data_IF_097032093858
#
_entry.id   IF_097032093858
#
_cell.length_a   1.000
_cell.length_b   1.000
_cell.length_c   1.000
_cell.angle_alpha   90.00
_cell.angle_beta   90.00
_cell.angle_gamma   90.00
#
_symmetry.space_group_name_H-M   'P 1'
#
loop_
_entity.id
_entity.type
_entity.pdbx_description
1 polymer ?
#
# COMPACT_ATOMS: atom_id res chain seq x y z
N UNK A 1 23.34 7.31 -10.94
CA UNK A 1 23.89 7.69 -9.90
C UNK A 1 23.17 7.41 -8.81
N UNK A 2 23.84 7.36 -7.12
CA UNK A 2 23.41 6.44 -6.33
C UNK A 2 22.39 7.62 -5.15
N UNK A 3 21.14 7.89 -5.62
CA UNK A 3 20.33 8.61 -4.87
C UNK A 3 20.80 9.02 -3.65
N UNK A 4 20.34 9.72 -2.54
CA UNK A 4 20.71 9.90 -1.16
C UNK A 4 19.56 9.42 -0.75
N UNK A 5 20.13 8.59 0.11
CA UNK A 5 18.93 7.71 1.52
C UNK A 5 17.54 8.98 2.01
N UNK A 6 17.47 10.27 1.93
CA UNK A 6 16.61 11.30 2.45
C UNK A 6 15.72 11.03 0.88
N UNK A 7 16.50 11.20 0.13
CA UNK A 7 15.49 11.12 -1.28
C UNK A 7 15.22 9.96 -1.71
N UNK A 8 15.37 8.79 -1.74
CA UNK A 8 15.10 7.31 -1.36
C UNK A 8 13.54 7.34 -0.99
N UNK A 9 13.41 7.69 0.77
CA UNK A 9 12.16 7.85 1.37
C UNK A 9 11.43 8.60 1.50
N UNK A 10 12.09 9.87 0.39
CA UNK A 10 10.65 10.95 -0.19
C UNK A 10 10.57 9.63 -1.27
N UNK A 11 10.70 9.52 -2.16
CA UNK A 11 10.70 9.14 -3.19
C UNK A 11 9.55 7.86 -2.90
N UNK A 12 10.26 6.93 -1.60
CA UNK A 12 9.19 5.73 -1.48
C UNK A 12 8.03 6.33 -1.17
N UNK A 13 7.73 7.45 -0.40
CA UNK A 13 6.67 7.84 0.25
C UNK A 13 6.05 8.45 -1.00
N UNK A 14 6.10 9.15 -1.87
CA UNK A 14 5.37 9.66 -3.01
C UNK A 14 4.73 8.75 -3.56
N UNK A 15 5.55 7.56 -4.01
CA UNK A 15 5.66 6.43 -4.88
C UNK A 15 4.18 5.60 -3.61
N UNK A 16 4.11 5.55 -2.59
CA UNK A 16 2.76 5.28 -1.91
C UNK A 16 1.65 6.65 -1.71
N UNK A 17 1.97 7.83 -1.71
CA UNK A 17 0.84 8.36 -2.57
C UNK A 17 0.15 8.43 -3.54
N UNK A 18 0.73 8.39 -4.74
CA UNK A 18 0.43 7.94 -6.35
C UNK A 18 -0.72 6.97 -5.89
N UNK A 19 0.05 5.57 -5.52
CA UNK A 19 -1.16 4.29 -5.16
C UNK A 19 -2.44 4.83 -4.96
N UNK A 20 -2.15 5.60 -3.53
CA UNK A 20 -3.56 5.74 -2.74
C UNK A 20 -4.55 7.26 -3.66
N UNK A 21 -3.77 8.11 -4.37
CA UNK A 21 -4.68 9.12 -5.01
C UNK A 21 -5.35 8.62 -6.12
N UNK A 22 -4.39 7.85 -6.92
CA UNK A 22 -4.86 7.03 -8.29
C UNK A 22 -6.03 5.85 -7.96
N UNK A 23 -5.80 5.25 -6.66
CA UNK A 23 -7.15 4.70 -6.14
C UNK A 23 -8.27 5.41 -6.11
N UNK A 24 -8.20 6.64 -5.47
CA UNK A 24 -9.79 7.00 -5.24
C UNK A 24 -10.02 7.48 -6.31
N UNK A 25 -9.25 8.84 -7.37
CA UNK A 25 -9.62 8.56 -8.49
C UNK A 25 -10.31 7.70 -9.34
N UNK A 26 -9.42 6.64 -9.36
CA UNK A 26 -10.09 5.66 -10.08
C UNK A 26 -11.28 4.78 -9.74
N UNK A 27 -11.65 5.01 -8.42
CA UNK A 27 -12.58 4.19 -8.03
C UNK A 27 -14.07 5.63 -8.35
N UNK A 28 -13.61 6.99 -7.87
CA UNK A 28 -14.58 7.84 -7.74
C UNK A 28 -14.99 8.02 -9.52
N UNK A 29 -14.13 7.75 -10.74
CA UNK A 29 -14.07 7.60 -12.19
C UNK A 29 -15.08 6.34 -12.56
N UNK A 30 -14.48 5.16 -11.98
CA UNK A 30 -15.67 4.10 -11.90
C UNK A 30 -16.83 4.24 -11.43
N UNK A 31 -17.36 4.37 -10.37
CA UNK A 31 -18.57 4.41 -9.81
C UNK A 31 -19.53 5.82 -10.29
N UNK A 32 -18.54 6.96 -10.96
CA UNK A 32 -19.49 7.81 -11.78
C UNK A 32 -19.49 7.21 -13.18
N UNK A 33 -18.72 6.78 -13.82
CA UNK A 33 -19.14 5.66 -14.93
C UNK A 33 -20.08 4.97 -14.65
N UNK A 34 -20.32 3.77 -13.68
CA UNK A 34 -21.62 3.28 -13.54
C UNK A 34 -22.51 4.02 -13.11
N UNK A 35 -22.81 4.58 -12.46
CA UNK A 35 -23.86 4.98 -12.37
C UNK A 35 -24.11 5.64 -13.25
N UNK A 36 -23.61 6.58 -14.30
CA UNK A 36 -23.98 7.12 -15.61
C UNK A 36 -24.42 6.03 -16.36
N UNK A 37 -23.73 5.41 -16.39
CA UNK A 37 -24.30 3.94 -17.14
C UNK A 37 -26.25 3.29 -16.92
N UNK A 38 -25.81 2.79 -15.47
CA UNK A 38 -26.90 2.22 -15.09
C UNK A 38 -27.83 3.23 -15.02
N UNK A 39 -27.82 4.13 -14.74
CA UNK A 39 -29.12 5.50 -14.54
C UNK A 39 -29.33 5.66 -16.32
N UNK A 40 -28.98 5.22 -17.66
CA UNK A 40 -29.60 5.04 -18.79
C UNK A 40 -30.51 3.44 -19.39
N UNK A 41 -30.65 3.14 -18.28
CA UNK A 41 -31.21 1.22 -18.22
C UNK A 41 -32.69 1.92 -17.88
N UNK A 42 -33.42 1.56 -18.99
CA UNK A 42 -34.76 1.77 -18.63
C UNK A 42 -35.32 0.62 -17.19
N UNK A 43 -35.68 1.03 -16.18
CA UNK A 43 -36.25 0.75 -14.80
C UNK A 43 -36.86 -0.55 -15.14
N UNK A 44 -38.38 -0.51 -15.87
CA UNK A 44 -39.37 -1.47 -15.95
C UNK A 44 -39.34 -3.12 -16.31
N UNK A 45 -38.01 -3.05 -17.08
CA UNK A 45 -37.04 -4.23 -18.10
C UNK A 45 -36.38 -5.38 -16.92
N UNK A 46 -36.38 -5.37 -16.08
CA UNK A 46 -35.20 -5.98 -15.24
C UNK A 46 -35.86 -6.67 -13.96
N UNK A 47 -36.42 -8.14 -14.46
CA UNK A 47 -37.16 -8.97 -13.31
C UNK A 47 -36.04 -8.96 -12.16
N UNK A 48 -36.80 -9.14 -11.01
CA UNK A 48 -36.06 -9.35 -9.81
C UNK A 48 -34.89 -10.64 -9.64
N UNK A 49 -33.79 -9.84 -9.82
CA UNK A 49 -32.50 -10.51 -10.29
C UNK A 49 -32.54 -10.99 -8.89
N UNK A 50 -31.90 -12.20 -7.97
CA UNK A 50 -31.67 -12.78 -6.91
C UNK A 50 -32.75 -12.74 -6.22
N UNK A 51 -34.02 -11.78 -6.42
CA UNK A 51 -34.99 -12.07 -5.33
C UNK A 51 -34.90 -10.09 -4.32
N UNK A 52 -33.62 -9.81 -5.32
CA UNK A 52 -33.10 -8.30 -4.66
C UNK A 52 -34.39 -7.23 -5.27
N UNK A 53 -34.68 -6.33 -4.54
CA UNK A 53 -35.45 -4.87 -5.08
C UNK A 53 -34.65 -3.93 -6.21
N UNK A 54 -34.81 -3.53 -7.29
CA UNK A 54 -33.91 -2.74 -7.58
C UNK A 54 -33.23 -1.80 -7.54
N UNK A 55 -33.76 -0.72 -6.96
CA UNK A 55 -32.44 -0.15 -6.01
C UNK A 55 -31.66 -0.77 -5.10
N UNK A 56 -31.82 -1.85 -4.44
CA UNK A 56 -30.76 -2.45 -3.77
C UNK A 56 -29.66 -3.37 -4.67
N UNK A 57 -30.70 -3.50 -5.68
CA UNK A 57 -29.32 -4.07 -7.18
C UNK A 57 -28.66 -3.22 -8.16
N UNK A 58 -28.90 -2.32 -7.83
CA UNK A 58 -28.70 -1.06 -8.62
C UNK A 58 -27.53 -0.62 -7.59
N UNK A 59 -27.42 -0.14 -6.66
CA UNK A 59 -26.70 0.43 -5.04
C UNK A 59 -25.18 -0.54 -5.04
N UNK A 60 -25.58 -1.80 -4.98
CA UNK A 60 -25.13 -2.96 -5.03
C UNK A 60 -24.02 -2.85 -6.33
N UNK A 61 -24.19 -2.69 -7.72
CA UNK A 61 -23.54 -2.91 -8.78
C UNK A 61 -23.17 -1.35 -8.93
N UNK A 62 -23.08 -0.46 -8.49
CA UNK A 62 -22.37 0.87 -8.65
C UNK A 62 -21.66 1.34 -7.25
N UNK A 63 -21.64 0.63 -6.06
CA UNK A 63 -21.14 -0.04 -5.82
C UNK A 63 -19.44 -0.88 -5.81
N UNK A 64 -19.77 -2.17 -6.67
CA UNK A 64 -19.31 -2.62 -7.06
C UNK A 64 -18.32 -2.24 -8.02
N UNK A 65 -18.44 -1.28 -9.16
CA UNK A 65 -17.85 -0.41 -10.20
C UNK A 65 -17.27 0.19 -9.53
N UNK A 66 -17.44 1.20 -8.06
CA UNK A 66 -16.37 1.81 -7.30
C UNK A 66 -15.18 0.96 -6.89
N UNK A 67 -15.68 -0.53 -6.33
CA UNK A 67 -14.52 -1.59 -5.64
C UNK A 67 -13.55 -1.74 -6.66
N UNK A 68 -14.18 -1.99 -7.73
CA UNK A 68 -13.16 -2.28 -9.23
C UNK A 68 -12.55 -0.99 -9.94
N UNK A 69 -12.84 -0.39 -9.62
CA UNK A 69 -11.86 1.12 -10.08
C UNK A 69 -11.13 1.39 -8.76
N UNK A 70 -11.45 1.00 -7.33
CA UNK A 70 -9.99 0.96 -6.44
C UNK A 70 -9.32 0.04 -6.41
N UNK A 71 -9.39 -0.92 -6.71
CA UNK A 71 -8.77 -2.21 -7.30
C UNK A 71 -7.43 -1.89 -8.27
N UNK A 72 -8.07 -1.13 -9.27
CA UNK A 72 -7.25 -0.83 -10.63
C UNK A 72 -6.49 0.05 -10.58
N UNK A 73 -6.81 1.44 -9.21
CA UNK A 73 -5.67 2.62 -9.19
C UNK A 73 -4.61 2.60 -9.22
N UNK A 74 -4.10 1.59 -8.28
CA UNK A 74 -2.15 1.44 -8.00
C UNK A 74 -2.19 0.78 -8.97
N UNK A 75 -2.55 0.25 -9.89
CA UNK A 75 -1.35 -0.05 -11.17
C UNK A 75 -1.41 1.28 -11.83
N UNK A 76 -2.31 1.80 -12.18
CA UNK A 76 -2.36 3.47 -12.96
C UNK A 76 -1.54 4.20 -11.80
N UNK A 77 -1.63 4.33 -10.99
CA UNK A 77 -0.15 5.39 -9.75
C UNK A 77 0.51 4.75 -10.12
N UNK A 78 1.31 3.11 -10.29
CA UNK A 78 2.75 2.85 -10.49
C UNK A 78 3.35 3.64 -11.55
N UNK A 79 2.43 3.22 -12.96
CA UNK A 79 2.80 3.23 -14.02
C UNK A 79 2.85 5.37 -14.48
N UNK A 80 1.99 5.97 -13.56
CA UNK A 80 2.38 7.19 -13.92
C UNK A 80 3.11 7.41 -12.42
N UNK A 81 3.50 7.34 -11.68
CA UNK A 81 4.99 7.39 -10.91
C UNK A 81 5.81 7.09 -11.44
N UNK A 82 6.30 6.01 -12.26
CA UNK A 82 7.03 5.58 -13.28
C UNK A 82 7.62 6.73 -14.03
N UNK A 83 6.45 6.95 -15.02
CA UNK A 83 6.76 7.63 -16.31
C UNK A 83 7.65 9.22 -15.49
N UNK A 84 6.70 10.02 -14.58
CA UNK A 84 6.88 10.91 -13.93
C UNK A 84 8.08 11.38 -13.30
N UNK A 85 8.89 9.61 -12.75
CA UNK A 85 10.30 9.72 -11.80
C UNK A 85 11.37 8.93 -12.70
N UNK A 86 11.04 8.80 -14.19
CA UNK A 86 11.56 7.87 -14.86
C UNK A 86 13.39 8.07 -14.43
N UNK A 87 13.71 9.02 -14.34
CA UNK A 87 15.52 9.01 -13.90
C UNK A 87 15.94 9.01 -12.55
N UNK A 88 14.84 8.56 -11.72
CA UNK A 88 15.15 8.13 -10.31
C UNK A 88 14.70 7.13 -10.05
N UNK A 89 13.87 6.56 -10.79
CA UNK A 89 13.26 5.19 -10.77
C UNK A 89 14.61 3.80 -10.48
N UNK A 90 15.48 4.09 -11.48
CA UNK A 90 16.54 3.03 -11.30
C UNK A 90 17.58 3.14 -9.88
N UNK A 91 17.92 4.68 -9.63
CA UNK A 91 18.58 4.62 -8.38
C UNK A 91 17.66 4.19 -7.72
N UNK A 92 16.67 4.38 -7.71
CA UNK A 92 15.20 3.96 -6.21
C UNK A 92 15.54 2.50 -6.03
N UNK A 93 15.57 1.93 -7.49
CA UNK A 93 15.53 0.18 -7.21
C UNK A 93 17.06 0.03 -6.86
N UNK A 94 17.74 0.36 -7.23
CA UNK A 94 18.84 0.15 -6.13
C UNK A 94 18.88 0.42 -4.87
N UNK A 95 19.19 1.56 -4.25
CA UNK A 95 18.40 1.76 -3.01
C UNK A 95 17.56 0.85 -2.11
N UNK A 96 16.66 0.64 -2.98
CA UNK A 96 15.52 -0.11 -2.04
C UNK A 96 16.17 -1.76 -2.26
N UNK A 97 16.95 -2.12 -2.85
CA UNK A 97 18.04 -3.25 -2.59
C UNK A 97 18.85 -3.19 -1.58
N UNK A 98 19.56 -2.27 -1.58
CA UNK A 98 20.46 -1.70 0.24
C UNK A 98 19.79 -1.67 1.08
N UNK A 99 18.51 -1.11 1.09
CA UNK A 99 17.89 -1.18 2.12
C UNK A 99 17.43 -2.36 2.40
N UNK A 100 17.19 -3.44 1.82
CA UNK A 100 16.62 -4.13 2.10
C UNK A 100 17.47 -5.63 2.65
N UNK A 101 18.44 -5.00 2.25
CA UNK A 101 19.91 -5.82 3.15
C UNK A 101 20.26 -5.66 3.89
N UNK A 102 20.77 -3.75 4.35
CA UNK A 102 20.15 -3.60 5.80
C UNK A 102 19.27 -4.24 6.89
N UNK A 103 18.20 -4.41 6.70
CA UNK A 103 16.77 -4.75 6.92
C UNK A 103 17.15 -6.54 7.40
N UNK A 104 17.37 -7.07 6.13
CA UNK A 104 17.95 -8.76 6.97
C UNK A 104 19.06 -8.52 7.42
N UNK A 105 19.83 -8.02 7.56
CA UNK A 105 20.53 -8.02 8.79
C UNK A 105 20.86 -7.75 9.89
N UNK A 106 19.67 -7.17 10.25
CA UNK A 106 19.42 -6.45 11.38
C UNK A 106 18.18 -6.71 12.12
N UNK A 107 17.33 -7.42 11.18
CA UNK A 107 16.00 -7.90 12.02
C UNK A 107 16.42 -9.28 13.15
N UNK A 108 15.81 -8.73 14.05
CA UNK A 108 15.20 -10.13 14.78
C UNK A 108 15.41 -11.21 14.46
N UNK A 109 15.42 -12.25 14.64
CA UNK A 109 15.12 -13.55 14.54
C UNK A 109 13.66 -14.02 15.23
N UNK A 110 12.40 -14.42 14.35
CA UNK A 110 11.20 -14.13 14.98
C UNK A 110 10.70 -15.95 15.70
N UNK A 111 11.90 -16.31 15.69
CA UNK A 111 10.91 -17.92 15.83
C UNK A 111 11.13 -17.52 17.80
N UNK A 112 11.35 -17.44 18.59
CA UNK A 112 11.31 -16.87 19.64
C UNK A 112 11.11 -15.58 20.33
N UNK A 113 9.26 -15.76 20.18
CA UNK A 113 8.25 -14.23 20.67
C UNK A 113 7.88 -14.85 21.92
N UNK A 114 7.31 -13.66 22.79
CA UNK A 114 6.41 -14.09 23.78
C UNK A 114 5.65 -13.17 23.64
N UNK A 115 4.11 -13.59 24.32
CA UNK A 115 3.35 -12.39 24.65
C UNK A 115 3.91 -11.04 25.54
N UNK A 116 4.60 -11.40 26.02
CA UNK A 116 5.35 -10.40 27.52
C UNK A 116 5.70 -9.15 26.76
N UNK A 117 6.67 -9.91 25.82
CA UNK A 117 7.67 -9.01 24.57
C UNK A 117 7.44 -9.59 23.03
N UNK A 118 6.69 -8.28 22.47
CA UNK A 118 6.00 -9.15 21.36
C UNK A 118 7.50 -8.52 20.11
N UNK A 119 7.38 -9.25 18.83
CA UNK A 119 8.44 -9.01 17.84
C UNK A 119 8.37 -7.58 17.76
N UNK A 120 9.23 -6.65 17.48
CA UNK A 120 9.26 -5.56 16.71
C UNK A 120 8.68 -5.92 15.33
N UNK A 121 8.74 -4.79 14.45
CA UNK A 121 8.28 -5.00 12.80
C UNK A 121 9.53 -5.64 12.42
N UNK A 122 9.21 -6.70 11.60
CA UNK A 122 10.55 -7.45 11.09
C UNK A 122 10.82 -7.35 9.63
N UNK A 123 9.98 -6.91 9.09
CA UNK A 123 10.09 -6.39 7.86
C UNK A 123 10.79 -4.65 7.29
N UNK A 124 10.33 -3.71 8.48
CA UNK A 124 10.72 -2.74 8.77
C UNK A 124 9.89 -1.90 7.64
N UNK A 125 8.42 -2.35 7.57
CA UNK A 125 7.36 -1.71 6.78
C UNK A 125 6.99 -0.47 6.89
N UNK A 126 7.26 -0.07 8.68
CA UNK A 126 6.67 1.38 8.85
C UNK A 126 8.10 2.12 8.43
N UNK A 127 8.93 1.69 8.37
CA UNK A 127 10.26 2.74 7.80
C UNK A 127 9.92 3.87 6.37
N UNK A 128 9.87 5.20 6.92
CA UNK A 128 9.51 6.08 6.18
C UNK A 128 10.91 7.25 6.08
N UNK A 129 11.36 7.66 6.95
CA UNK A 129 12.85 8.13 6.82
C UNK A 129 14.15 7.51 8.11
N UNK A 130 14.89 8.43 7.87
CA UNK A 130 16.12 8.11 8.34
C UNK A 130 16.11 8.25 9.89
N UNK A 131 15.18 8.81 10.76
CA UNK A 131 15.19 9.08 12.14
C UNK A 131 14.50 7.50 12.37
N UNK A 132 13.27 7.15 11.64
CA UNK A 132 12.60 5.94 12.08
C UNK A 132 13.42 4.51 11.49
N UNK A 133 14.17 4.96 10.91
CA UNK A 133 15.14 3.95 10.57
C UNK A 133 16.02 3.98 11.77
N UNK A 134 16.76 4.56 12.04
CA UNK A 134 17.45 4.33 13.60
C UNK A 134 16.54 4.26 14.88
N UNK A 135 15.30 4.37 14.89
CA UNK A 135 14.18 3.80 15.76
C UNK A 135 14.41 2.38 15.32
N UNK A 136 14.03 1.75 14.61
CA UNK A 136 13.62 0.62 14.23
C UNK A 136 14.90 -0.16 14.41
N UNK A 137 16.16 0.44 14.25
CA UNK A 137 17.61 -0.58 14.59
C UNK A 137 17.67 -0.77 16.14
N UNK A 138 17.32 0.76 17.50
CA UNK A 138 17.49 0.34 18.59
C UNK A 138 16.10 -0.72 18.94
N UNK A 139 15.19 -0.45 18.39
CA UNK A 139 13.91 -1.54 18.87
C UNK A 139 14.23 -2.77 18.30
N UNK A 140 15.38 -2.99 17.75
CA UNK A 140 15.64 -4.69 17.40
C UNK A 140 17.01 -4.67 18.18
N UNK A 141 17.47 -4.31 18.82
CA UNK A 141 18.55 -4.45 19.58
C UNK A 141 18.25 -4.29 20.85
N UNK A 142 17.13 -3.46 21.70
CA UNK A 142 16.41 -3.69 22.95
C UNK A 142 16.08 -5.01 22.94
N UNK A 143 14.64 -5.69 21.64
CA UNK A 143 14.62 -6.76 21.79
C UNK A 143 15.50 -8.13 21.93
N UNK A 144 16.27 -7.72 21.33
CA UNK A 144 18.03 -9.39 21.04
C UNK A 144 18.49 -8.74 23.05
N UNK A 145 18.46 -7.45 23.65
CA UNK A 145 18.76 -7.75 24.93
C UNK A 145 18.13 -8.20 25.95
N UNK A 146 16.78 -7.92 25.26
CA UNK A 146 15.75 -8.47 26.63
C UNK A 146 15.70 -10.25 26.65
N UNK A 147 15.96 -10.71 25.17
CA UNK A 147 15.82 -12.06 24.98
C UNK A 147 16.96 -12.88 25.52
N UNK A 148 18.40 -12.31 25.85
CA UNK A 148 19.91 -12.62 26.35
C UNK A 148 19.33 -12.04 27.78
N UNK A 149 18.93 -11.07 28.54
CA UNK A 149 18.86 -11.03 30.06
C UNK A 149 17.85 -12.37 30.40
N UNK A 150 16.40 -12.43 29.84
CA UNK A 150 15.07 -13.55 30.08
C UNK A 150 14.97 -15.17 29.42
N UNK A 151 16.40 -15.29 28.93
CA UNK A 151 16.69 -16.43 28.86
C UNK A 151 17.94 -17.47 29.19
#
# INVERSE_FOLDING_TARGET
ELISWEQFFNLRRTRRRYHRVCSIISALLATGAGAGFLGNIEVDTMPALFGLDMLTLFGLAIVGCGALGWLMGPAVGGALFKAMNRKAVLGMVEREKQFFQHIKKNRVDPSNHSFSNPVPDYYGEKIGSLKEYRQWLRDQRIYNRKRETFL
#
